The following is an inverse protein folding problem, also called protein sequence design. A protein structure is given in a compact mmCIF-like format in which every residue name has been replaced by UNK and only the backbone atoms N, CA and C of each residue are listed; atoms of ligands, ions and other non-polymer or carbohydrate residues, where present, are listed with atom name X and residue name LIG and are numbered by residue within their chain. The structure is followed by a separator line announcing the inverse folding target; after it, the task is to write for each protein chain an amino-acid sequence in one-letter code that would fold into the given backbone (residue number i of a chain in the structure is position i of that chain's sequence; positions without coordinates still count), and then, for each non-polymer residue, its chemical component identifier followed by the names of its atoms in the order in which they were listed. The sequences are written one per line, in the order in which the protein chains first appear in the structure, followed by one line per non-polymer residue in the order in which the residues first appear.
data_IF_768454827907
#
_entry.id   IF_768454827907
#
_cell.length_a   1.000
_cell.length_b   1.000
_cell.length_c   1.000
_cell.angle_alpha   90.00
_cell.angle_beta   90.00
_cell.angle_gamma   90.00
#
_symmetry.space_group_name_H-M   'P 1'
#
loop_
_entity.id
_entity.type
_entity.pdbx_description
1 polymer ?
#
# COMPACT_ATOMS: atom_id res chain seq x y z
N UNK A 1 -16.85 -13.68 15.65
CA UNK A 1 -17.58 -12.24 15.04
C UNK A 1 -16.51 -11.72 13.90
N UNK A 2 -17.14 -11.17 13.26
CA UNK A 2 -16.03 -10.46 12.35
C UNK A 2 -16.12 -9.43 12.63
N UNK A 3 -14.16 -9.16 12.88
CA UNK A 3 -13.89 -7.88 13.43
C UNK A 3 -13.97 -6.89 12.09
N UNK A 4 -14.09 -5.48 12.55
CA UNK A 4 -14.26 -4.56 11.95
C UNK A 4 -12.96 -4.17 11.30
N UNK A 5 -13.11 -3.97 9.75
CA UNK A 5 -12.03 -3.96 9.37
C UNK A 5 -12.16 -2.25 8.39
N UNK A 6 -10.65 -1.37 8.33
CA UNK A 6 -10.98 -0.48 8.06
C UNK A 6 -11.14 -0.68 6.14
N UNK A 7 -12.30 0.40 5.54
CA UNK A 7 -12.14 0.62 4.08
C UNK A 7 -10.58 0.13 3.25
N UNK A 8 -10.39 -0.85 2.65
CA UNK A 8 -9.25 -0.97 2.03
C UNK A 8 -9.07 -0.09 1.27
N UNK A 9 -9.87 0.68 0.28
CA UNK A 9 -9.29 2.34 -0.17
C UNK A 9 -8.51 2.49 0.36
N UNK A 10 -8.75 3.04 1.74
CA UNK A 10 -8.59 4.11 2.92
C UNK A 10 -7.01 3.89 3.08
N UNK A 11 -7.10 2.47 3.04
CA UNK A 11 -5.92 1.89 3.79
C UNK A 11 -4.69 2.14 2.91
N UNK A 12 -5.03 1.40 1.37
CA UNK A 12 -4.39 1.68 0.15
C UNK A 12 -3.82 2.82 0.20
N UNK A 13 -4.84 4.09 -0.14
CA UNK A 13 -4.22 5.37 -0.04
C UNK A 13 -3.38 5.53 0.96
N UNK A 14 -3.41 5.44 2.48
CA UNK A 14 -2.25 5.35 3.55
C UNK A 14 -0.53 5.22 2.95
N UNK A 15 -0.72 3.57 2.65
CA UNK A 15 0.51 2.76 2.35
C UNK A 15 0.63 3.56 1.36
N UNK A 16 0.20 3.78 0.24
CA UNK A 16 0.91 4.67 -0.94
C UNK A 16 1.91 6.09 -0.82
N UNK A 17 0.68 6.92 0.05
CA UNK A 17 1.40 7.98 0.12
C UNK A 17 2.67 8.12 1.37
N UNK A 18 2.55 7.20 2.86
CA UNK A 18 3.94 6.61 3.15
C UNK A 18 4.76 6.27 2.05
N UNK A 19 5.02 5.27 1.14
CA UNK A 19 5.60 4.97 0.06
C UNK A 19 5.99 5.86 -0.85
N UNK A 20 5.62 6.88 -1.00
CA UNK A 20 6.04 7.84 -1.98
C UNK A 20 6.38 9.13 -1.52
N UNK A 21 6.41 9.29 -0.15
CA UNK A 21 6.65 10.46 0.63
C UNK A 21 5.91 12.03 -0.12
N UNK A 22 5.04 11.64 -0.61
CA UNK A 22 4.49 12.67 -1.33
C UNK A 22 2.70 12.23 -1.22
N UNK A 23 1.85 13.55 -0.88
CA UNK A 23 0.82 13.17 -0.72
C UNK A 23 0.20 13.46 -1.95
N UNK A 24 0.58 14.47 -2.91
CA UNK A 24 1.12 14.59 -4.67
C UNK A 24 0.76 13.65 -5.44
N UNK A 25 2.30 12.36 -5.54
CA UNK A 25 2.77 11.91 -6.13
C UNK A 25 1.92 10.69 -6.00
N UNK A 26 1.29 10.17 -4.79
CA UNK A 26 0.54 9.12 -4.72
C UNK A 26 -1.05 9.21 -5.06
N UNK A 27 -1.49 10.60 -5.34
CA UNK A 27 -2.90 11.11 -6.02
C UNK A 27 -2.55 10.64 -7.01
N UNK A 28 -1.82 11.04 -7.85
CA UNK A 28 -1.51 11.07 -9.47
C UNK A 28 -1.15 9.30 -9.44
N UNK A 29 -0.49 7.89 -8.34
CA UNK A 29 -0.72 7.01 -8.65
C UNK A 29 -1.91 6.04 -8.58
N UNK A 30 -2.42 6.57 -7.90
CA UNK A 30 -3.78 6.18 -7.41
C UNK A 30 -4.86 7.02 -8.34
N UNK A 31 -4.23 7.64 -9.76
CA UNK A 31 -5.71 8.50 -10.25
C UNK A 31 -6.58 9.29 -9.26
N UNK A 32 -6.31 9.79 -8.23
CA UNK A 32 -7.20 10.65 -7.73
C UNK A 32 -6.65 12.24 -8.05
N UNK A 33 -7.90 12.89 -7.57
CA UNK A 33 -7.77 14.61 -6.92
C UNK A 33 -6.96 14.22 -5.63
N UNK A 34 -6.53 15.81 -5.37
CA UNK A 34 -6.28 15.65 -3.65
C UNK A 34 -7.08 15.59 -2.92
N UNK A 35 -8.48 16.25 -3.20
CA UNK A 35 -9.56 16.38 -2.16
C UNK A 35 -9.78 14.86 -2.24
N UNK A 36 -9.91 14.08 -3.34
CA UNK A 36 -10.27 12.74 -2.90
C UNK A 36 -9.07 11.80 -1.99
N UNK A 37 -8.08 11.90 -2.45
CA UNK A 37 -7.06 11.51 -1.31
C UNK A 37 -7.08 11.87 -0.11
N UNK A 38 -7.07 13.21 0.39
CA UNK A 38 -7.41 13.53 1.41
C UNK A 38 -8.79 12.73 2.51
N UNK A 39 -9.42 12.79 1.44
CA UNK A 39 -10.83 12.21 2.14
C UNK A 39 -10.69 10.48 2.21
N UNK A 40 -9.73 9.69 1.47
CA UNK A 40 -9.72 8.32 1.84
C UNK A 40 -8.51 8.39 3.20
N UNK A 41 -8.07 9.64 3.38
CA UNK A 41 -6.70 9.09 4.78
C UNK A 41 -7.53 9.95 5.73
N UNK A 42 -8.48 11.01 5.68
CA UNK A 42 -9.49 11.29 6.55
C UNK A 42 -10.20 9.92 7.37
N UNK A 43 -11.19 9.53 6.39
CA UNK A 43 -11.79 7.82 6.55
C UNK A 43 -10.64 6.73 7.34
N UNK A 44 -9.63 6.62 7.01
CA UNK A 44 -8.75 5.85 8.15
C UNK A 44 -8.57 6.34 9.31
N UNK A 45 -8.13 7.88 9.61
CA UNK A 45 -7.75 8.37 10.22
C UNK A 45 -9.58 8.59 11.52
N UNK A 46 -10.37 8.34 10.67
CA UNK A 46 -11.67 8.77 11.63
C UNK A 46 -11.91 7.22 11.93
N UNK A 47 -11.47 6.00 11.39
CA UNK A 47 -11.43 4.52 11.75
C UNK A 47 -10.87 4.18 12.63
N UNK A 48 -9.47 4.42 12.47
CA UNK A 48 -8.50 4.14 13.66
C UNK A 48 -8.73 5.27 15.06
N UNK A 49 -9.22 6.20 14.91
CA UNK A 49 -9.13 7.52 16.08
C UNK A 49 -8.15 8.28 16.28
N UNK A 50 -7.31 8.25 15.44
CA UNK A 50 -5.63 8.92 15.71
C UNK A 50 -5.42 9.49 13.97
N UNK A 51 -4.37 10.39 14.30
CA UNK A 51 -4.10 10.95 13.21
C UNK A 51 -2.82 10.42 12.65
N UNK A 52 -2.49 9.77 11.50
CA UNK A 52 -1.73 9.20 10.71
C UNK A 52 -1.00 10.24 10.17
N UNK A 53 -0.70 11.26 9.90
CA UNK A 53 0.86 12.20 9.25
C UNK A 53 0.52 13.59 10.63
N UNK A 54 1.34 13.99 10.74
CA UNK A 54 1.87 15.15 11.08
C UNK A 54 1.96 16.34 9.88
N UNK A 55 0.87 17.59 10.42
CA UNK A 55 0.66 18.75 9.55
C UNK A 55 2.09 19.82 9.71
N UNK A 56 3.68 19.20 9.06
CA UNK A 56 4.74 20.30 8.97
C UNK A 56 4.46 20.31 7.59
N UNK A 57 5.11 21.94 7.67
CA UNK A 57 4.98 22.84 6.83
C UNK A 57 5.14 22.54 4.96
N UNK A 58 5.78 21.92 4.88
CA UNK A 58 6.04 21.26 3.58
C UNK A 58 6.49 19.43 3.28
N UNK A 59 6.49 19.16 4.30
CA UNK A 59 6.74 17.40 4.00
C UNK A 59 5.67 16.65 4.86
N UNK A 60 5.34 15.42 4.58
CA UNK A 60 3.98 14.86 4.59
C UNK A 60 4.87 13.65 5.61
N UNK A 61 5.14 13.89 7.17
CA UNK A 61 5.65 13.06 8.23
C UNK A 61 4.74 12.24 8.60
N UNK A 62 4.69 11.02 8.83
CA UNK A 62 3.83 10.18 10.07
C UNK A 62 4.08 10.37 11.00
N UNK A 63 3.25 10.44 12.13
CA UNK A 63 3.17 10.15 13.68
C UNK A 63 3.24 9.01 14.23
N UNK A 64 3.96 8.66 15.14
CA UNK A 64 3.94 7.54 16.03
C UNK A 64 3.28 6.20 15.73
N UNK A 65 1.69 6.64 15.51
CA UNK A 65 0.59 5.69 15.16
C UNK A 65 0.56 5.30 13.54
N UNK A 66 1.06 6.03 12.98
CA UNK A 66 0.83 5.98 11.87
C UNK A 66 2.44 5.00 11.30
N UNK A 67 3.01 5.08 11.80
CA UNK A 67 4.23 4.39 11.18
C UNK A 67 3.89 3.09 12.14
N UNK A 68 3.60 2.70 13.47
CA UNK A 68 3.02 1.40 13.95
C UNK A 68 2.04 0.66 12.69
N UNK A 69 1.20 1.10 12.32
CA UNK A 69 0.16 1.09 11.27
C UNK A 69 0.83 0.51 10.59
N UNK A 70 1.86 1.33 9.86
CA UNK A 70 2.42 0.95 8.43
C UNK A 70 2.96 -0.34 8.31
N UNK A 71 3.92 -0.32 9.44
CA UNK A 71 4.94 -1.63 10.08
C UNK A 71 4.17 -2.70 10.34
N UNK A 72 2.72 -2.49 10.51
CA UNK A 72 1.88 -4.09 10.64
C UNK A 72 1.43 -4.15 9.85
N UNK A 73 0.83 -3.65 8.45
CA UNK A 73 -0.11 -3.63 7.93
C UNK A 73 0.40 -3.72 6.18
N UNK A 74 1.49 -3.17 6.07
CA UNK A 74 1.94 -3.05 4.87
C UNK A 74 2.59 -4.23 3.84
N UNK A 75 3.30 -5.21 5.03
CA UNK A 75 3.69 -6.23 4.55
C UNK A 75 2.50 -7.23 4.48
N UNK A 76 1.29 -7.22 4.99
CA UNK A 76 0.58 -8.25 5.12
C UNK A 76 -0.59 -7.70 4.03
N UNK A 77 -0.64 -6.66 3.53
CA UNK A 77 -1.60 -6.30 2.24
C UNK A 77 -0.72 -6.95 1.46
N UNK A 78 0.75 -6.77 1.46
CA UNK A 78 1.92 -7.11 -0.08
C UNK A 78 1.62 -9.06 0.00
N UNK A 79 1.42 -9.45 1.33
CA UNK A 79 1.33 -11.02 1.20
C UNK A 79 -0.06 -10.78 0.59
N UNK A 80 -1.39 -10.70 1.07
CA UNK A 80 -2.36 -10.89 0.37
C UNK A 80 -2.37 -10.51 -0.93
N UNK A 81 -1.79 -9.47 -1.58
CA UNK A 81 -1.33 -9.25 -3.01
C UNK A 81 -1.05 -10.53 -3.36
N UNK A 82 0.05 -10.97 -3.34
CA UNK A 82 0.81 -12.07 -3.59
C UNK A 82 0.46 -13.23 -3.72
N UNK A 83 -0.41 -13.60 -2.70
CA UNK A 83 -1.73 -14.59 -2.79
C UNK A 83 -2.79 -14.46 -3.62
N UNK A 84 -3.11 -13.54 -3.92
CA UNK A 84 -4.42 -13.26 -4.92
C UNK A 84 -4.06 -13.23 -6.40
N UNK A 85 -2.64 -12.94 -6.84
CA UNK A 85 -1.95 -12.83 -7.90
C UNK A 85 -1.75 -14.08 -8.30
N UNK A 86 -1.10 -15.74 -7.63
CA UNK A 86 -0.76 -16.49 -7.54
C UNK A 86 -2.26 -17.10 -8.10
N UNK A 87 -3.28 -16.90 -7.42
CA UNK A 87 -4.30 -17.36 -8.25
C UNK A 87 -5.14 -16.74 -9.61
N UNK A 88 -4.92 -15.31 -9.95
CA UNK A 88 -4.99 -15.08 -10.84
C UNK A 88 -4.30 -15.55 -12.22
N UNK A 89 -2.87 -15.73 -11.67
CA UNK A 89 -2.07 -16.04 -12.34
C UNK A 89 -1.85 -17.84 -12.70
N UNK A 90 -2.90 -18.67 -12.57
CA UNK A 90 -3.05 -19.87 -12.59
C UNK A 90 -3.08 -20.53 -14.08
N UNK A 91 -3.26 -19.50 -15.21
CA UNK A 91 -3.57 -19.64 -16.45
C UNK A 91 -2.25 -19.77 -17.06
N UNK A 92 -0.84 -18.90 -16.73
CA UNK A 92 0.31 -18.93 -18.24
C UNK A 92 1.40 -19.61 -17.19
N UNK A 93 1.34 -20.47 -16.46
CA UNK A 93 3.06 -21.15 -16.84
C UNK A 93 3.78 -20.73 -17.92
N UNK A 94 4.29 -20.17 -18.01
CA UNK A 94 5.33 -19.27 -19.18
C UNK A 94 6.85 -20.33 -18.79
N UNK A 95 7.12 -21.23 -19.46
CA UNK A 95 8.47 -21.91 -19.64
C UNK A 95 8.87 -21.52 -20.19
N UNK A 96 10.19 -20.74 -19.81
CA UNK A 96 10.91 -20.13 -20.08
C UNK A 96 11.99 -21.39 -20.19
N UNK A 97 12.63 -21.81 -21.78
CA UNK A 97 13.52 -22.60 -21.70
C UNK A 97 14.99 -22.05 -21.68
N UNK A 98 15.49 -21.86 -20.50
CA UNK A 98 16.94 -21.35 -20.54
C UNK A 98 18.22 -22.18 -21.06
N UNK A 99 18.52 -22.17 -22.43
CA UNK A 99 19.55 -23.10 -22.91
C UNK A 99 20.84 -22.16 -21.87
N UNK A 100 21.62 -22.91 -21.41
CA UNK A 100 22.50 -22.44 -20.74
C UNK A 100 23.82 -23.45 -21.78
N UNK A 101 24.92 -22.54 -21.88
CA UNK A 101 25.97 -23.52 -22.35
C UNK A 101 27.15 -23.80 -21.29
N UNK A 102 27.53 -25.08 -21.06
CA UNK A 102 27.84 -25.56 -19.85
C UNK A 102 29.30 -25.27 -20.44
N UNK A 103 29.98 -24.30 -19.60
CA UNK A 103 31.36 -23.67 -19.80
C UNK A 103 32.14 -23.62 -18.79
N UNK A 104 31.38 -24.08 -17.68
CA UNK A 104 31.94 -24.08 -16.35
C UNK A 104 32.00 -25.65 -16.14
N UNK A 105 32.88 -26.50 -16.55
CA UNK A 105 33.75 -27.74 -16.02
C UNK A 105 34.95 -26.88 -15.34
#
# INVERSE_FOLDING_TARGET
MIRRLPPLRSLEAFIRVVRAGSAKTAAAELALSPSALSRRLGALEDFVGKPMFERKHQALKLTEEGQQLYDAVAPLIDEMADRVDRLIDTGKVMRLRLGVLPLFG
#
